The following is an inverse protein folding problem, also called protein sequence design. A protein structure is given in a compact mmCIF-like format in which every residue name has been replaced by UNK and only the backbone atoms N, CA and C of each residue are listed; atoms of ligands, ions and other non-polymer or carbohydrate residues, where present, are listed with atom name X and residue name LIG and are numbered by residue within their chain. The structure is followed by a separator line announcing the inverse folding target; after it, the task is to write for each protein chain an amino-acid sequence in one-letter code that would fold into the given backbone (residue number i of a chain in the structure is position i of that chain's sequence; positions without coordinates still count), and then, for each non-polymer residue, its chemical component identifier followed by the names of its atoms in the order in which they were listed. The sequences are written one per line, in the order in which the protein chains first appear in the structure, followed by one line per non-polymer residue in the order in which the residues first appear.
data_IF_245723671176
#
_entry.id   IF_245723671176
#
_cell.length_a   1.000
_cell.length_b   1.000
_cell.length_c   1.000
_cell.angle_alpha   90.00
_cell.angle_beta   90.00
_cell.angle_gamma   90.00
#
_symmetry.space_group_name_H-M   'P 1'
#
loop_
_entity.id
_entity.type
_entity.pdbx_description
1 polymer ?
#
# COMPACT_ATOMS: atom_id res chain seq x y z
N UNK A 1 3.72 -11.54 -15.61
CA UNK A 1 3.25 -11.43 -14.34
C UNK A 1 3.50 -12.15 -13.21
N UNK A 2 3.16 -11.22 -11.90
CA UNK A 2 3.51 -11.90 -10.61
C UNK A 2 4.08 -11.14 -9.92
N UNK A 3 4.80 -9.18 -10.57
CA UNK A 3 4.76 -8.35 -9.65
C UNK A 3 3.74 -8.22 -8.82
N UNK A 4 3.94 -7.71 -7.53
CA UNK A 4 3.13 -6.99 -6.89
C UNK A 4 3.36 -5.57 -6.05
N UNK A 5 2.50 -4.46 -6.07
CA UNK A 5 3.02 -3.40 -5.54
C UNK A 5 1.89 -3.43 -4.49
N UNK A 6 2.56 -3.26 -3.33
CA UNK A 6 1.69 -2.71 -2.45
C UNK A 6 2.05 -1.44 -1.75
N UNK A 7 1.16 -0.73 -1.69
CA UNK A 7 0.56 1.37 -1.49
C UNK A 7 0.39 1.09 -0.34
N UNK A 8 0.24 2.02 0.03
CA UNK A 8 -0.51 3.36 1.34
C UNK A 8 -1.05 4.29 0.37
N UNK A 9 -2.50 4.06 1.24
CA UNK A 9 -4.01 4.67 0.84
C UNK A 9 -3.52 5.93 0.22
N UNK A 10 -2.55 6.79 0.79
CA UNK A 10 -2.28 8.00 -0.03
C UNK A 10 -1.89 7.96 -1.49
N UNK A 11 -1.28 6.83 -2.04
CA UNK A 11 -0.91 6.29 -3.29
C UNK A 11 -2.73 5.91 -4.20
N UNK A 12 -3.82 6.11 -3.54
CA UNK A 12 -4.84 5.31 -4.59
C UNK A 12 -4.81 5.50 -6.15
N UNK A 13 -4.62 6.90 -5.85
CA UNK A 13 -4.99 7.91 -7.34
C UNK A 13 -3.83 6.27 -8.70
N UNK A 14 -2.49 6.30 -8.02
CA UNK A 14 -1.80 5.20 -8.91
C UNK A 14 -2.27 4.20 -9.66
N UNK A 15 -3.37 3.49 -8.48
CA UNK A 15 -3.46 2.06 -8.51
C UNK A 15 -4.33 1.71 -9.77
N UNK A 16 -5.03 2.80 -10.27
CA UNK A 16 -5.36 2.49 -12.04
C UNK A 16 -4.80 1.99 -12.99
N UNK A 17 -3.91 3.39 -13.06
CA UNK A 17 -2.11 2.95 -14.20
C UNK A 17 -1.36 2.15 -13.76
N UNK A 18 -1.17 1.58 -12.29
CA UNK A 18 -0.43 0.10 -12.32
C UNK A 18 -1.17 -1.30 -12.61
N UNK A 19 -2.68 -1.10 -12.62
CA UNK A 19 -3.50 -2.25 -13.34
C UNK A 19 -3.54 -2.15 -14.31
N UNK A 20 -3.50 -1.17 -15.11
CA UNK A 20 -3.49 -1.01 -16.77
C UNK A 20 -1.78 -1.53 -17.20
N UNK A 21 -1.31 -1.27 -16.49
CA UNK A 21 0.20 -1.88 -16.91
C UNK A 21 0.39 -3.47 -16.63
N UNK A 22 -0.58 -4.00 -15.85
CA UNK A 22 -0.60 -5.43 -15.53
C UNK A 22 -0.22 -5.86 -14.12
N UNK A 23 0.28 -4.80 -13.75
CA UNK A 23 0.47 -5.21 -12.28
C UNK A 23 -0.63 -5.63 -10.98
N UNK A 24 0.03 -6.54 -10.20
CA UNK A 24 -1.03 -6.46 -9.24
C UNK A 24 -1.12 -5.68 -7.65
N UNK A 25 -2.14 -5.09 -7.55
CA UNK A 25 -1.80 -3.53 -6.59
C UNK A 25 -2.08 -4.18 -5.39
N UNK A 26 -1.97 -4.11 -3.75
CA UNK A 26 -2.61 -4.37 -2.84
C UNK A 26 -2.32 -3.11 -2.31
N UNK A 27 -3.56 -2.90 -1.41
CA UNK A 27 -3.38 -1.64 -0.30
C UNK A 27 -4.47 -1.95 0.72
N UNK A 28 -4.31 -1.17 2.12
CA UNK A 28 -4.99 -1.94 2.69
C UNK A 28 -6.93 -1.17 2.75
N UNK A 29 -8.08 -1.73 2.71
CA UNK A 29 -9.00 -2.14 2.41
C UNK A 29 -9.90 -0.60 3.08
N UNK A 30 -10.67 -0.05 2.38
CA UNK A 30 -12.00 1.16 2.49
C UNK A 30 -13.23 0.14 2.91
N UNK A 31 -13.67 1.37 4.46
CA UNK A 31 -14.69 0.55 4.78
C UNK A 31 -15.92 1.26 3.95
N UNK A 32 -15.56 2.13 3.30
CA UNK A 32 -16.36 2.61 3.00
C UNK A 32 -17.86 3.38 3.53
N UNK A 33 -18.97 3.18 2.96
CA UNK A 33 -19.92 3.46 4.05
C UNK A 33 -20.79 2.67 4.73
N UNK A 34 -20.13 1.04 5.03
CA UNK A 34 -20.24 0.11 5.72
C UNK A 34 -19.62 1.03 7.69
N UNK A 35 -19.97 -0.10 8.48
CA UNK A 35 -19.89 0.42 9.91
C UNK A 35 -18.93 -0.58 10.02
N UNK A 36 -17.79 -1.20 9.72
CA UNK A 36 -16.82 -1.88 9.20
C UNK A 36 -16.15 -2.99 8.65
N UNK A 37 -14.93 -3.38 8.48
CA UNK A 37 -14.39 -4.35 7.34
C UNK A 37 -14.67 -4.97 7.56
N UNK A 38 -14.85 -6.85 6.76
CA UNK A 38 -15.24 -7.93 6.63
C UNK A 38 -13.79 -8.32 7.69
N UNK A 39 -13.95 -9.46 8.15
CA UNK A 39 -12.74 -10.46 9.05
C UNK A 39 -11.95 -10.17 7.99
N UNK A 40 -12.12 -10.69 6.54
CA UNK A 40 -11.18 -10.71 5.71
C UNK A 40 -10.21 -9.59 5.13
N UNK A 41 -11.21 -9.11 4.90
CA UNK A 41 -10.73 -7.27 4.37
C UNK A 41 -9.51 -6.84 5.13
N UNK A 42 -10.05 -7.06 6.53
CA UNK A 42 -9.20 -6.87 8.16
C UNK A 42 -8.01 -7.29 7.72
N UNK A 43 -7.90 -8.83 7.78
CA UNK A 43 -6.91 -9.52 7.56
C UNK A 43 -5.59 -9.51 6.60
N UNK A 44 -6.39 -8.50 5.56
CA UNK A 44 -5.55 -8.65 3.89
C UNK A 44 -4.85 -6.90 4.46
N UNK A 45 -6.04 -6.32 4.72
CA UNK A 45 -5.14 -4.77 5.29
C UNK A 45 -4.38 -5.21 6.52
N UNK A 46 -3.95 -6.14 7.66
CA UNK A 46 -3.28 -6.25 8.27
C UNK A 46 -1.78 -6.59 7.71
N UNK A 47 -1.84 -7.70 6.97
CA UNK A 47 -0.98 -7.74 6.12
C UNK A 47 -0.33 -7.15 5.31
N UNK A 48 -0.85 -5.75 4.83
CA UNK A 48 -0.17 -4.86 4.13
C UNK A 48 0.45 -3.73 4.70
N UNK A 49 -0.31 -3.74 5.79
CA UNK A 49 0.16 -2.73 7.32
C UNK A 49 1.55 -3.20 7.59
N UNK A 50 1.71 -4.51 7.97
CA UNK A 50 2.86 -5.14 8.76
C UNK A 50 4.20 -4.66 7.78
N UNK A 51 4.02 -4.75 6.21
CA UNK A 51 5.30 -4.68 5.79
C UNK A 51 5.25 -2.92 5.14
N UNK A 52 4.34 -1.75 6.20
CA UNK A 52 4.33 -0.56 6.25
C UNK A 52 6.03 0.31 6.86
N UNK A 53 6.03 -0.93 7.83
CA UNK A 53 7.13 -0.30 8.83
C UNK A 53 8.71 -0.43 8.10
N UNK A 54 8.50 -1.41 7.13
CA UNK A 54 9.85 -2.06 5.84
C UNK A 54 9.91 -0.40 5.38
N UNK A 55 9.00 -0.13 4.31
CA UNK A 55 8.73 0.89 3.62
C UNK A 55 9.79 1.92 4.44
N UNK A 56 8.48 2.54 5.40
CA UNK A 56 9.08 4.02 6.16
C UNK A 56 10.30 3.81 6.18
N UNK A 57 11.25 2.72 7.13
CA UNK A 57 12.74 2.39 7.52
C UNK A 57 13.37 2.72 6.23
N UNK A 58 13.01 2.15 5.18
CA UNK A 58 13.98 2.65 3.96
C UNK A 58 13.65 3.71 3.59
N UNK A 59 12.37 4.53 3.59
CA UNK A 59 12.33 5.74 2.80
C UNK A 59 12.91 6.84 3.31
N UNK A 60 13.14 6.86 5.44
CA UNK A 60 13.75 7.38 6.35
C UNK A 60 15.28 7.28 5.67
N UNK A 61 15.71 6.24 5.61
CA UNK A 61 17.00 5.92 4.61
C UNK A 61 17.84 6.78 3.68
N UNK A 62 16.44 6.58 2.68
CA UNK A 62 16.63 7.57 1.33
C UNK A 62 16.83 8.80 1.96
N UNK A 63 15.81 9.33 2.15
CA UNK A 63 15.45 10.67 2.93
C UNK A 63 16.71 11.52 3.38
N UNK A 64 17.43 10.71 4.26
CA UNK A 64 18.72 10.99 5.18
C UNK A 64 19.99 11.11 4.56
N UNK A 65 19.81 9.76 3.23
CA UNK A 65 21.50 9.74 2.60
C UNK A 65 21.02 10.90 1.16
N UNK A 66 19.95 11.23 0.89
CA UNK A 66 19.84 11.72 -0.35
C UNK A 66 19.16 13.40 -0.15
N UNK A 67 19.42 13.42 1.25
CA UNK A 67 18.41 15.14 1.74
C UNK A 67 17.15 15.44 0.85
N UNK A 68 16.58 14.21 0.43
CA UNK A 68 15.14 14.79 0.67
C UNK A 68 14.36 15.34 1.36
N UNK A 69 14.05 16.37 1.03
CA UNK A 69 13.40 17.50 2.65
C UNK A 69 14.92 17.81 3.34
#
# INVERSE_FOLDING_TARGET
KGDIFILDRGFRDVKKFLENEGYQVLMPALKGNRPQLTTQESNESRLITKLRWVIEAVHGIIGQKFKLL
#
